data_IF_559531492176
#
_entry.id   IF_559531492176
#
_cell.length_a   1.000
_cell.length_b   1.000
_cell.length_c   1.000
_cell.angle_alpha   90.00
_cell.angle_beta   90.00
_cell.angle_gamma   90.00
#
_symmetry.space_group_name_H-M   'P 1'
#
loop_
_entity.id
_entity.type
_entity.pdbx_description
1 polymer ?
#
# COMPACT_ATOMS: atom_id res chain seq x y z
N UNK A 1 3.63 2.16 3.84
CA UNK A 1 3.32 3.83 3.84
C UNK A 1 2.47 3.66 4.57
N UNK A 2 3.11 4.86 5.90
CA UNK A 2 2.42 5.53 7.26
C UNK A 2 2.00 6.76 7.03
N UNK A 3 0.45 7.21 7.46
CA UNK A 3 0.19 8.40 7.82
C UNK A 3 -0.16 8.78 9.39
N UNK A 4 0.06 9.79 9.46
CA UNK A 4 -0.12 10.53 10.50
C UNK A 4 -1.18 11.81 10.43
N UNK A 5 -1.58 12.80 11.59
CA UNK A 5 -2.60 13.96 11.30
C UNK A 5 -4.24 13.55 11.83
N UNK A 6 -4.99 14.43 11.37
CA UNK A 6 -6.37 14.26 11.79
C UNK A 6 -7.13 15.13 10.43
N UNK A 7 -7.26 13.68 10.08
CA UNK A 7 -8.11 13.46 8.93
C UNK A 7 -9.52 13.11 8.70
N UNK A 8 -10.65 13.32 7.24
CA UNK A 8 -11.64 12.53 7.15
C UNK A 8 -11.46 11.81 5.59
N UNK A 9 -11.71 10.99 5.44
CA UNK A 9 -11.78 10.05 3.95
C UNK A 9 -9.78 10.15 3.39
N UNK A 10 -9.39 10.07 2.49
CA UNK A 10 -8.02 9.69 2.50
C UNK A 10 -7.78 8.73 2.13
N UNK A 11 -8.60 7.74 1.49
CA UNK A 11 -8.32 6.11 1.69
C UNK A 11 -7.32 5.42 0.71
N UNK A 12 -7.03 4.70 0.79
CA UNK A 12 -5.84 4.05 -0.24
C UNK A 12 -6.65 2.97 -1.26
N UNK A 13 -7.21 3.63 -2.37
CA UNK A 13 -7.60 2.19 -3.53
C UNK A 13 -6.61 2.15 -4.04
N UNK A 14 -6.86 0.53 -4.72
CA UNK A 14 -5.99 -0.51 -5.54
C UNK A 14 -7.17 -1.24 -6.15
N UNK A 15 -7.33 -0.36 -7.51
CA UNK A 15 -8.63 -1.11 -8.52
C UNK A 15 -7.97 -2.05 -8.58
N UNK A 16 -7.14 -2.77 -9.23
CA UNK A 16 -6.47 -4.58 -9.37
C UNK A 16 -7.24 -5.17 -8.41
N UNK A 17 -7.25 -4.78 -7.13
CA UNK A 17 -8.02 -5.69 -6.16
C UNK A 17 -9.18 -5.39 -6.26
N UNK A 18 -9.85 -4.53 -6.26
CA UNK A 18 -11.00 -3.99 -5.79
C UNK A 18 -11.44 -3.52 -4.58
N UNK A 19 -10.67 -3.47 -3.90
CA UNK A 19 -10.18 -2.54 -2.15
C UNK A 19 -9.61 -1.49 -2.58
N UNK A 20 -10.78 -1.35 -1.58
CA UNK A 20 -10.45 0.99 -0.65
C UNK A 20 -9.85 0.38 0.90
N UNK A 21 -8.71 0.57 0.98
CA UNK A 21 -8.74 0.68 2.64
C UNK A 21 -8.61 1.86 2.97
N UNK A 22 -9.52 2.25 4.25
CA UNK A 22 -9.32 3.45 4.65
C UNK A 22 -8.44 3.44 5.65
N UNK A 23 -7.51 4.37 5.62
CA UNK A 23 -6.36 4.87 5.73
C UNK A 23 -5.68 5.78 7.56
N UNK A 24 -5.93 4.88 8.39
CA UNK A 24 -6.06 6.19 9.56
C UNK A 24 -4.46 6.18 9.67
N UNK A 25 -4.54 7.07 10.97
CA UNK A 25 -3.29 7.58 11.46
C UNK A 25 -2.80 6.19 12.82
N UNK A 26 -1.45 6.09 12.38
CA UNK A 26 -1.01 4.43 13.15
C UNK A 26 -1.02 3.50 12.19
N UNK A 27 -1.69 3.49 11.23
CA UNK A 27 -1.80 2.41 9.94
C UNK A 27 -0.42 2.19 9.44
N UNK A 28 -0.41 1.03 9.42
CA UNK A 28 1.18 0.82 8.44
C UNK A 28 0.53 -0.17 7.01
N UNK A 29 1.01 -0.39 6.24
CA UNK A 29 0.04 -0.66 4.53
C UNK A 29 1.66 -0.84 3.90
N UNK A 30 1.57 -1.92 3.94
CA UNK A 30 2.73 -3.01 2.68
C UNK A 30 2.26 -3.23 1.70
N UNK A 31 2.80 -2.94 0.55
CA UNK A 31 1.99 -4.03 -0.64
C UNK A 31 3.59 -3.50 -1.69
N UNK A 32 3.36 -4.33 -2.92
CA UNK A 32 4.34 -4.00 -4.17
C UNK A 32 3.43 -3.01 -5.25
N UNK A 33 3.69 -1.82 -4.78
CA UNK A 33 3.95 -0.90 -5.42
C UNK A 33 3.97 -0.36 -7.07
N UNK A 34 4.98 -1.28 -7.32
CA UNK A 34 5.28 -1.34 -9.04
C UNK A 34 4.59 -2.67 -9.62
N UNK A 35 3.76 -3.22 -9.00
CA UNK A 35 2.53 -4.28 -9.77
C UNK A 35 1.00 -3.89 -9.86
N UNK A 36 1.00 -2.53 -8.37
CA UNK A 36 -0.16 -2.53 -8.45
C UNK A 36 -0.54 -1.02 -8.41
N UNK A 37 -1.27 -0.44 -9.28
CA UNK A 37 -1.48 0.81 -9.65
C UNK A 37 -2.96 1.07 -8.44
N UNK A 38 -2.25 2.40 -7.89
CA UNK A 38 -3.02 2.79 -6.69
C UNK A 38 -3.06 4.42 -6.62
N UNK A 39 -3.93 5.12 -5.83
CA UNK A 39 -4.28 6.48 -5.77
C UNK A 39 -4.67 6.38 -4.14
N UNK A 40 -4.56 7.55 -3.40
CA UNK A 40 -5.79 8.45 -2.46
C UNK A 40 -6.38 9.12 -2.30
N UNK A 41 -7.68 8.92 -2.57
CA UNK A 41 -9.03 9.23 -2.28
C UNK A 41 -9.01 10.95 -1.78
N UNK A 42 -9.36 11.93 -2.14
CA UNK A 42 -9.40 13.22 -1.29
C UNK A 42 -9.67 13.17 0.24
N UNK A 43 -9.16 13.99 0.62
CA UNK A 43 -9.10 14.20 2.11
C UNK A 43 -9.19 15.37 2.64
N UNK A 44 -10.27 15.58 3.95
CA UNK A 44 -10.55 16.79 4.47
C UNK A 44 -9.38 17.23 5.77
N UNK A 45 -8.82 18.04 6.01
CA UNK A 45 -8.45 18.11 7.23
C UNK A 45 -6.67 17.70 6.91
N UNK A 46 -5.72 17.63 8.04
CA UNK A 46 -3.88 17.33 7.68
C UNK A 46 -3.79 16.00 7.59
N UNK A 47 -3.47 15.83 6.71
CA UNK A 47 -2.71 14.31 6.45
C UNK A 47 -1.55 14.79 6.04
N UNK A 48 -0.16 13.70 6.84
CA UNK A 48 1.16 13.68 6.30
C UNK A 48 1.19 12.58 6.09
N UNK A 49 2.44 12.04 5.11
CA UNK A 49 2.48 10.19 5.02
C UNK A 49 3.68 10.21 4.83
N UNK A 50 4.02 9.16 4.56
CA UNK A 50 5.53 8.29 4.57
C UNK A 50 5.52 7.29 4.20
N UNK A 51 6.11 7.27 2.78
CA UNK A 51 6.66 5.89 2.14
C UNK A 51 7.84 5.53 1.92
N UNK A 52 8.27 4.62 2.36
CA UNK A 52 9.36 3.82 2.67
C UNK A 52 9.48 3.20 1.36
N UNK A 53 10.04 3.07 0.06
CA UNK A 53 9.91 2.17 -1.30
C UNK A 53 11.77 1.62 -1.03
N UNK A 54 11.48 0.43 -1.90
CA UNK A 54 13.33 -0.44 -2.32
C UNK A 54 12.96 -0.46 -3.99
N UNK A 55 14.10 -0.39 -4.82
CA UNK A 55 14.02 -0.69 -5.98
C UNK A 55 14.32 -2.37 -5.98
N UNK A 56 14.08 -2.51 -7.24
CA UNK A 56 13.35 -4.43 -7.72
C UNK A 56 14.54 -5.28 -6.85
N UNK A 57 15.49 -4.98 -6.40
CA UNK A 57 16.24 -6.10 -6.49
C UNK A 57 17.18 -6.21 -4.56
N UNK A 58 15.96 -5.88 -4.19
CA UNK A 58 16.50 -5.59 -2.81
C UNK A 58 15.20 -6.69 -1.77
N UNK A 59 13.93 -6.64 -1.72
CA UNK A 59 13.06 -7.61 -1.26
C UNK A 59 12.43 -8.68 -2.09
N UNK A 60 13.38 -9.14 -3.07
CA UNK A 60 13.43 -10.36 -3.55
C UNK A 60 12.48 -11.05 -4.38
N UNK A 61 12.33 -11.53 -5.51
CA UNK A 61 11.73 -12.15 -6.59
C UNK A 61 11.24 -13.17 -5.28
N UNK A 62 9.70 -13.40 -5.41
CA UNK A 62 8.79 -14.24 -4.83
C UNK A 62 9.24 -15.26 -6.27
N UNK A 63 10.25 -16.01 -6.17
CA UNK A 63 9.98 -17.11 -6.81
C UNK A 63 8.86 -18.59 -6.50
N UNK A 64 7.91 -18.93 -7.04
CA UNK A 64 7.07 -20.06 -6.59
C UNK A 64 7.64 -20.91 -6.58
N UNK A 65 7.07 -21.32 -4.89
CA UNK A 65 7.90 -22.42 -4.67
C UNK A 65 7.16 -23.79 -5.20
N UNK A 66 8.36 -24.33 -5.93
CA UNK A 66 7.62 -25.27 -7.27
C UNK A 66 7.25 -26.50 -6.52
N UNK A 67 6.14 -26.85 -7.30
CA UNK A 67 5.02 -27.41 -7.09
C UNK A 67 5.43 -29.13 -6.47
N UNK A 68 4.99 -29.42 -5.47
CA UNK A 68 5.64 -31.03 -4.69
C UNK A 68 4.42 -31.62 -5.57
N UNK A 69 5.49 -32.25 -6.51
CA UNK A 69 4.85 -33.31 -7.10
C UNK A 69 4.72 -34.42 -6.13
N UNK A 70 3.35 -35.23 -6.19
CA UNK A 70 3.10 -36.39 -6.08
C UNK A 70 3.84 -37.83 -7.17
#
# INVERSE_FOLDING_TARGET
MCCWGRFTGGDLVIPALQQRFEFQPGDVVIFRSCLLEHYVTPFIGEQSSISFFSQNDVMGNFEPEDNIAL
#
